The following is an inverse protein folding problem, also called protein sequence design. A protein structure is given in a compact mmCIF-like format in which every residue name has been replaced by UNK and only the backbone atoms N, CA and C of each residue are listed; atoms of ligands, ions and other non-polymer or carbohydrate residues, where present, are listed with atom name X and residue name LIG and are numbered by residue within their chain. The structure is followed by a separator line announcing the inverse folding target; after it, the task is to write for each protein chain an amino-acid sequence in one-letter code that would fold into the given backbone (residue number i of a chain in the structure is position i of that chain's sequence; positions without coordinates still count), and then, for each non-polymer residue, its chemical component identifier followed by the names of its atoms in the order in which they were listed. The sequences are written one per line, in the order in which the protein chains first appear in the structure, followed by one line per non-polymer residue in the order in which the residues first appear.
data_IF_454384011253
#
_entry.id   IF_454384011253
#
_cell.length_a   1.000
_cell.length_b   1.000
_cell.length_c   1.000
_cell.angle_alpha   90.00
_cell.angle_beta   90.00
_cell.angle_gamma   90.00
#
_symmetry.space_group_name_H-M   'P 1'
#
loop_
_entity.id
_entity.type
_entity.pdbx_description
1 polymer ?
#
# COMPACT_ATOMS: atom_id res chain seq x y z
N UNK A 1 24.17 14.57 10.43
CA UNK A 1 22.47 15.29 10.85
C UNK A 1 21.80 15.75 9.45
N UNK A 2 23.25 16.01 8.77
CA UNK A 2 22.69 17.34 7.63
C UNK A 2 21.75 16.25 6.27
N UNK A 3 22.38 15.08 6.21
CA UNK A 3 21.82 14.71 4.81
C UNK A 3 19.83 14.21 5.18
N UNK A 4 19.53 13.47 6.16
CA UNK A 4 18.27 13.09 6.40
C UNK A 4 17.13 14.18 6.63
N UNK A 5 17.49 15.42 6.88
CA UNK A 5 17.32 17.17 6.68
C UNK A 5 16.64 17.77 5.35
N UNK A 6 17.92 17.10 4.33
CA UNK A 6 17.78 17.18 2.63
C UNK A 6 16.46 16.35 2.11
N UNK A 7 16.37 15.39 2.70
CA UNK A 7 15.69 14.39 1.93
C UNK A 7 13.95 15.21 2.31
N UNK A 8 13.95 15.23 3.69
CA UNK A 8 12.83 15.55 4.42
C UNK A 8 12.47 17.02 3.86
N UNK A 9 13.51 17.86 3.47
CA UNK A 9 13.35 19.10 2.63
C UNK A 9 12.70 19.04 1.23
N UNK A 10 13.65 18.48 0.18
CA UNK A 10 13.64 17.57 -1.12
C UNK A 10 11.91 17.54 -0.90
N UNK A 11 11.47 16.83 0.03
CA UNK A 11 9.89 16.00 -0.30
C UNK A 11 8.86 17.05 -0.13
N UNK A 12 9.04 18.01 1.00
CA UNK A 12 8.40 19.40 1.41
C UNK A 12 8.36 20.48 0.43
N UNK A 13 9.59 20.82 -0.07
CA UNK A 13 9.57 21.41 -1.26
C UNK A 13 9.08 20.96 -2.61
N UNK A 14 8.87 19.76 -3.05
CA UNK A 14 8.03 18.76 -4.01
C UNK A 14 6.63 19.49 -3.41
N UNK A 15 6.20 19.36 -2.30
CA UNK A 15 4.51 19.36 -1.97
C UNK A 15 4.51 20.88 -2.23
N UNK A 16 5.76 21.46 -1.57
CA UNK A 16 5.23 23.22 -2.50
C UNK A 16 5.16 23.35 -3.13
N UNK A 17 5.71 23.05 -4.49
CA UNK A 17 5.51 23.27 -5.72
C UNK A 17 4.31 22.93 -6.39
N UNK A 18 3.80 22.01 -5.89
CA UNK A 18 2.56 21.52 -6.38
C UNK A 18 1.62 22.79 -5.98
N UNK A 19 1.76 22.78 -4.62
CA UNK A 19 0.20 23.26 -4.00
C UNK A 19 0.46 25.04 -4.67
N UNK A 20 1.49 25.56 -5.60
CA UNK A 20 1.52 26.79 -6.69
C UNK A 20 0.69 26.78 -7.54
N UNK A 21 0.21 25.58 -8.20
CA UNK A 21 -0.78 24.61 -9.44
C UNK A 21 -1.87 25.38 -9.38
N UNK A 22 -2.51 26.38 -10.79
CA UNK A 22 -3.87 27.09 -10.55
C UNK A 22 -4.41 25.43 -10.64
N UNK A 23 -5.81 25.81 -10.36
CA UNK A 23 -7.35 24.93 -10.06
C UNK A 23 -7.56 24.58 -11.74
N UNK A 24 -7.63 23.18 -12.07
CA UNK A 24 -8.02 22.89 -13.13
C UNK A 24 -10.08 22.10 -12.25
N UNK A 25 -10.59 22.78 -13.22
CA UNK A 25 -11.73 21.80 -12.29
C UNK A 25 -11.96 20.72 -12.32
N UNK A 26 -12.10 19.97 -10.71
CA UNK A 26 -11.73 19.01 -10.59
C UNK A 26 -10.95 18.89 -8.94
N UNK A 27 -11.27 17.70 -8.41
CA UNK A 27 -10.50 18.01 -6.87
C UNK A 27 -9.35 16.99 -7.34
N UNK A 28 -8.01 17.56 -7.17
CA UNK A 28 -6.56 16.59 -7.54
C UNK A 28 -5.80 16.58 -5.89
N UNK A 29 -5.48 15.55 -5.68
CA UNK A 29 -4.71 15.13 -4.80
C UNK A 29 -3.73 14.72 -4.89
N UNK A 30 -2.43 14.65 -3.57
CA UNK A 30 -1.51 14.04 -3.69
C UNK A 30 -1.50 13.45 -2.22
N UNK A 31 -0.90 11.86 -2.35
CA UNK A 31 -0.72 11.59 -1.13
C UNK A 31 0.52 10.69 -1.15
N UNK A 32 1.16 10.55 0.32
CA UNK A 32 2.50 9.62 0.49
C UNK A 32 2.21 9.11 1.53
N UNK A 33 2.63 7.78 1.57
CA UNK A 33 2.21 6.58 2.28
C UNK A 33 4.04 6.24 2.43
N UNK A 34 4.47 5.80 3.84
CA UNK A 34 5.13 5.59 4.44
C UNK A 34 4.68 4.08 5.44
N UNK A 35 4.85 3.03 5.03
CA UNK A 35 5.43 1.51 5.95
C UNK A 35 6.77 0.90 6.27
N UNK A 36 6.27 0.53 7.80
CA UNK A 36 8.06 -0.06 8.28
C UNK A 36 7.33 -1.18 9.39
N UNK A 37 8.32 -2.22 9.62
CA UNK A 37 8.08 -3.13 10.51
C UNK A 37 8.80 -2.56 11.69
N UNK A 38 9.36 -1.79 11.66
CA UNK A 38 10.16 -0.99 12.98
C UNK A 38 9.22 0.04 13.57
N UNK A 39 7.99 0.29 12.57
CA UNK A 39 6.81 1.62 13.09
C UNK A 39 5.82 0.73 14.32
N UNK A 40 6.11 -0.69 14.27
CA UNK A 40 5.55 -1.37 15.03
C UNK A 40 6.15 -1.61 16.41
N UNK A 41 5.65 -0.81 17.37
CA UNK A 41 6.12 -0.49 18.94
C UNK A 41 5.78 -1.98 19.61
N UNK A 42 4.83 -2.68 19.84
CA UNK A 42 4.01 -3.95 20.37
C UNK A 42 5.14 -5.05 20.86
N UNK A 43 5.91 -5.10 19.57
CA UNK A 43 6.72 -6.31 19.27
C UNK A 43 7.62 -6.29 17.64
N UNK A 44 8.82 -6.01 18.16
CA UNK A 44 10.21 -6.09 17.27
C UNK A 44 10.01 -7.36 15.99
N UNK A 45 9.13 -7.54 14.98
CA UNK A 45 9.70 -8.49 14.20
C UNK A 45 10.54 -7.31 12.72
N UNK A 46 11.73 -7.72 13.06
CA UNK A 46 12.69 -7.10 11.96
C UNK A 46 12.91 -8.42 10.64
N UNK A 47 11.44 -8.62 10.36
CA UNK A 47 11.22 -9.62 9.50
C UNK A 47 10.47 -9.33 8.73
N UNK A 48 10.60 -10.15 7.18
CA UNK A 48 9.76 -10.30 6.63
C UNK A 48 9.17 -8.66 5.06
N UNK A 49 8.17 -8.20 5.35
CA UNK A 49 7.80 -6.64 5.01
C UNK A 49 8.47 -5.32 5.96
N UNK A 50 9.90 -5.07 5.13
CA UNK A 50 10.64 -4.29 5.80
C UNK A 50 10.10 -2.77 5.79
N UNK A 51 9.86 -2.40 4.22
CA UNK A 51 9.54 -1.17 4.21
C UNK A 51 8.81 -1.07 2.78
N UNK A 52 7.81 0.09 2.61
CA UNK A 52 6.84 0.25 2.09
C UNK A 52 6.68 1.76 1.75
N UNK A 53 6.70 2.54 0.26
CA UNK A 53 6.58 3.38 -0.16
C UNK A 53 5.69 3.84 -1.04
N UNK A 54 4.87 3.90 -0.67
CA UNK A 54 3.81 4.77 -1.98
C UNK A 54 3.53 6.67 -2.01
N UNK A 55 3.56 6.97 -3.62
CA UNK A 55 3.52 8.11 -3.81
C UNK A 55 2.43 8.09 -4.71
N UNK A 56 0.99 8.56 -4.50
CA UNK A 56 -0.03 8.93 -5.49
C UNK A 56 -0.67 10.33 -5.79
N UNK A 57 -0.63 10.57 -6.96
CA UNK A 57 -1.30 11.80 -7.45
C UNK A 57 -2.70 11.41 -8.42
N UNK A 58 -3.96 12.13 -7.93
CA UNK A 58 -5.41 11.53 -8.74
C UNK A 58 -5.70 13.26 -8.46
N UNK A 59 -7.08 12.52 -9.18
CA UNK A 59 -8.06 13.72 -9.08
C UNK A 59 -9.40 12.62 -8.86
N UNK A 60 -10.28 13.60 -8.69
CA UNK A 60 -11.95 13.22 -8.09
C UNK A 60 -12.62 14.49 -8.71
N UNK A 61 -13.65 13.47 -9.80
CA UNK A 61 -14.97 14.26 -10.09
C UNK A 61 -15.93 13.60 -9.67
N UNK A 62 -16.56 14.71 -8.64
CA UNK A 62 -18.44 14.27 -8.77
C UNK A 62 -19.02 14.59 -9.74
N UNK A 63 -19.96 13.28 -9.87
CA UNK A 63 -20.83 13.96 -11.31
C UNK A 63 -21.94 12.91 -10.76
N UNK A 64 -23.11 13.75 -11.26
CA UNK A 64 -24.59 13.37 -11.46
C UNK A 64 -24.67 12.44 -12.18
N UNK A 65 -25.48 11.35 -11.89
CA UNK A 65 -26.05 9.92 -12.46
C UNK A 65 -24.78 9.60 -13.96
N UNK A 66 -24.73 8.68 -13.41
CA UNK A 66 -24.97 7.80 -14.97
C UNK A 66 -26.12 6.91 -14.79
N UNK A 67 -26.43 6.10 -15.83
CA UNK A 67 -28.04 5.73 -16.29
C UNK A 67 -28.64 4.83 -15.55
N UNK A 68 -27.83 4.36 -13.87
CA UNK A 68 -28.57 4.01 -13.31
C UNK A 68 -28.59 4.34 -11.70
N UNK A 69 -27.82 5.75 -11.21
CA UNK A 69 -27.89 6.17 -10.16
C UNK A 69 -28.40 7.69 -10.23
N UNK A 70 -28.90 7.92 -9.14
CA UNK A 70 -30.08 8.91 -9.06
C UNK A 70 -29.22 9.86 -7.91
N UNK A 71 -28.17 9.57 -7.77
CA UNK A 71 -27.35 10.33 -6.22
C UNK A 71 -26.02 10.36 -6.78
N UNK A 72 -25.07 11.21 -5.88
CA UNK A 72 -23.79 11.40 -6.04
C UNK A 72 -23.30 10.26 -6.62
N UNK A 73 -21.80 9.80 -7.55
CA UNK A 73 -21.23 9.47 -7.95
C UNK A 73 -20.38 9.64 -7.86
N UNK A 74 -19.02 9.13 -7.15
CA UNK A 74 -17.61 10.33 -7.72
C UNK A 74 -16.43 9.21 -8.10
N UNK A 75 -15.94 9.49 -8.87
CA UNK A 75 -15.26 9.12 -9.95
C UNK A 75 -13.71 9.28 -9.38
N UNK A 76 -12.69 8.48 -8.99
CA UNK A 76 -11.56 9.08 -8.90
C UNK A 76 -10.37 8.41 -10.54
N UNK A 77 -9.39 9.24 -10.86
CA UNK A 77 -8.24 8.38 -11.37
C UNK A 77 -6.98 8.77 -10.99
N UNK A 78 -6.16 8.17 -10.92
CA UNK A 78 -5.02 8.38 -10.25
C UNK A 78 -3.98 7.61 -10.98
N UNK A 79 -2.35 7.95 -10.60
CA UNK A 79 -1.13 7.64 -10.69
C UNK A 79 -0.67 6.99 -9.62
N UNK A 80 0.18 6.09 -9.31
CA UNK A 80 1.04 5.17 -7.91
C UNK A 80 2.14 4.90 -8.49
N UNK A 81 3.41 5.44 -7.51
CA UNK A 81 4.24 5.05 -7.48
C UNK A 81 4.59 4.32 -6.55
N UNK A 82 4.71 2.37 -6.49
CA UNK A 82 4.67 1.86 -5.21
C UNK A 82 6.03 1.50 -5.43
N UNK A 83 6.56 0.73 -4.08
CA UNK A 83 8.00 0.17 -4.24
C UNK A 83 7.76 -0.27 -2.90
N UNK A 84 7.66 -1.69 -2.71
CA UNK A 84 8.17 -3.01 -1.22
C UNK A 84 9.04 -3.28 -1.18
N UNK A 85 9.70 -3.46 -0.14
CA UNK A 85 10.96 -4.35 0.18
C UNK A 85 11.05 -5.70 1.27
N UNK A 86 11.29 -6.56 0.80
CA UNK A 86 11.44 -7.79 1.55
C UNK A 86 12.77 -8.69 2.00
N UNK A 87 12.78 -8.96 3.67
CA UNK A 87 13.86 -9.39 3.78
C UNK A 87 13.39 -10.85 4.67
N UNK A 88 14.36 -11.59 4.82
CA UNK A 88 14.22 -12.66 5.41
C UNK A 88 14.41 -12.21 6.73
N UNK A 89 14.02 -13.91 7.40
CA UNK A 89 14.76 -13.26 9.03
C UNK A 89 15.83 -12.98 9.74
N UNK A 90 16.93 -13.96 9.05
CA UNK A 90 18.24 -13.64 8.66
C UNK A 90 18.54 -12.82 8.05
N UNK A 91 18.65 -10.84 8.64
CA UNK A 91 18.68 -10.07 7.70
C UNK A 91 20.30 -10.30 7.60
N UNK A 92 21.16 -10.67 8.31
CA UNK A 92 22.65 -10.22 7.95
C UNK A 92 23.26 -11.05 7.22
N UNK A 93 22.59 -12.29 7.05
CA UNK A 93 23.35 -13.58 6.05
C UNK A 93 23.54 -13.15 4.67
N UNK A 94 24.70 -13.12 4.46
CA UNK A 94 25.70 -13.05 3.29
C UNK A 94 25.56 -14.28 1.97
N UNK A 95 24.45 -15.68 2.79
CA UNK A 95 24.38 -16.84 1.73
C UNK A 95 22.72 -16.75 1.91
N UNK A 96 22.71 -17.51 1.10
CA UNK A 96 21.07 -17.55 0.90
C UNK A 96 20.84 -18.83 1.79
N UNK A 97 19.77 -17.99 2.47
CA UNK A 97 19.20 -18.48 3.44
C UNK A 97 18.03 -19.61 3.14
N UNK A 98 18.57 -20.74 3.44
CA UNK A 98 17.41 -21.80 2.91
C UNK A 98 15.84 -21.93 3.98
N UNK A 99 14.80 -22.58 3.14
CA UNK A 99 13.26 -22.24 3.65
C UNK A 99 12.82 -21.09 4.15
N UNK A 100 13.54 -20.02 4.07
CA UNK A 100 13.03 -18.58 4.55
C UNK A 100 12.57 -17.53 2.94
N UNK A 101 11.82 -16.64 3.60
CA UNK A 101 11.85 -15.58 2.54
C UNK A 101 13.24 -14.99 1.81
N UNK A 102 13.08 -15.19 0.54
CA UNK A 102 14.31 -14.42 -0.27
C UNK A 102 14.18 -12.70 0.03
N UNK A 103 15.37 -12.07 -0.25
CA UNK A 103 15.36 -10.98 -0.61
C UNK A 103 14.61 -10.44 -1.80
N UNK A 104 14.13 -9.59 -1.54
CA UNK A 104 12.43 -9.45 -2.60
C UNK A 104 12.66 -7.71 -2.95
N UNK A 105 12.82 -7.28 -3.67
CA UNK A 105 11.72 -5.53 -3.73
C UNK A 105 10.99 -5.33 -5.22
N UNK A 106 10.50 -4.46 -5.17
CA UNK A 106 9.66 -3.79 -6.77
C UNK A 106 9.21 -3.09 -6.48
N UNK A 107 9.14 -1.91 -7.80
CA UNK A 107 8.53 -0.83 -8.14
C UNK A 107 7.78 -1.27 -9.76
N UNK A 108 6.91 -0.55 -8.89
CA UNK A 108 5.46 -0.09 -9.86
C UNK A 108 4.61 0.75 -10.29
N UNK A 109 4.67 1.18 -11.32
CA UNK A 109 3.66 2.55 -11.83
C UNK A 109 2.14 1.80 -12.28
N UNK A 110 1.23 2.28 -11.37
CA UNK A 110 -0.22 2.39 -11.42
C UNK A 110 -0.80 3.17 -12.02
N UNK A 111 -1.80 2.89 -12.75
CA UNK A 111 -2.96 3.61 -13.55
C UNK A 111 -4.26 2.91 -12.79
N UNK A 112 -4.65 3.64 -11.99
CA UNK A 112 -5.91 3.40 -11.52
C UNK A 112 -7.35 4.34 -11.66
N UNK A 113 -8.77 3.75 -11.45
CA UNK A 113 -9.76 4.12 -12.13
C UNK A 113 -10.85 3.19 -11.08
N UNK A 114 -11.62 4.54 -9.95
CA UNK A 114 -12.80 4.11 -8.87
C UNK A 114 -13.53 4.54 -9.33
N UNK A 115 -14.46 4.01 -8.84
CA UNK A 115 -16.15 4.47 -8.93
C UNK A 115 -16.82 3.68 -7.68
N UNK A 116 -17.52 5.11 -7.04
CA UNK A 116 -18.00 4.98 -5.70
C UNK A 116 -19.37 5.48 -5.96
N UNK A 117 -20.65 4.87 -5.45
CA UNK A 117 -22.39 5.11 -5.45
C UNK A 117 -22.23 5.46 -3.91
N UNK A 118 -22.51 6.29 -3.71
CA UNK A 118 -22.57 7.08 -1.95
C UNK A 118 -24.23 6.52 -1.88
N UNK A 119 -24.94 6.20 -2.83
CA UNK A 119 -26.18 6.40 -2.27
C UNK A 119 -26.50 4.55 -1.94
N UNK A 120 -26.21 4.04 -2.95
CA UNK A 120 -25.76 2.51 -3.23
C UNK A 120 -24.95 1.77 -2.07
N UNK A 121 -24.39 2.58 -1.77
CA UNK A 121 -22.73 1.91 -1.10
C UNK A 121 -22.09 1.34 -1.85
N UNK A 122 -22.27 1.16 -3.13
CA UNK A 122 -21.27 0.44 -4.34
C UNK A 122 -19.90 1.49 -4.42
N UNK A 123 -19.01 0.21 -4.45
CA UNK A 123 -17.68 0.75 -5.25
C UNK A 123 -16.97 -0.33 -6.01
N UNK A 124 -16.25 0.08 -7.11
CA UNK A 124 -15.84 -0.43 -8.25
C UNK A 124 -14.58 0.33 -8.47
N UNK A 125 -13.48 -0.53 -8.16
CA UNK A 125 -12.13 0.17 -8.25
C UNK A 125 -11.45 -0.91 -10.05
N UNK A 126 -10.47 -0.75 -10.39
CA UNK A 126 -9.52 -1.25 -11.77
C UNK A 126 -8.21 -0.30 -11.62
N UNK A 127 -7.30 -1.52 -11.67
CA UNK A 127 -5.91 -0.88 -11.36
C UNK A 127 -5.05 -2.25 -12.47
N UNK A 128 -4.35 -0.87 -13.15
CA UNK A 128 -2.83 -1.77 -14.40
C UNK A 128 -1.82 -1.25 -13.56
N UNK A 129 -0.98 -2.26 -13.77
CA UNK A 129 0.25 -2.12 -12.96
C UNK A 129 1.18 -2.60 -13.88
N UNK A 130 2.36 -1.91 -14.19
CA UNK A 130 3.67 -2.18 -14.90
C UNK A 130 5.10 -1.83 -14.40
N UNK A 131 6.02 -2.96 -13.72
CA UNK A 131 6.87 -2.12 -13.13
C UNK A 131 8.48 -3.31 -13.19
N UNK A 132 9.21 -3.61 -11.95
CA UNK A 132 10.08 -4.52 -12.41
C UNK A 132 10.51 -5.16 -10.60
N UNK A 133 10.73 -6.26 -11.04
CA UNK A 133 11.03 -6.83 -9.48
C UNK A 133 12.71 -7.06 -9.31
N UNK A 134 13.20 -7.40 -8.16
CA UNK A 134 14.18 -7.34 -7.78
C UNK A 134 15.30 -6.59 -8.06
N UNK A 135 16.68 -6.52 -8.51
CA UNK A 135 17.37 -5.32 -8.30
C UNK A 135 17.46 -3.74 -8.95
N UNK A 136 16.19 -4.19 -9.99
CA UNK A 136 16.17 -3.08 -11.30
C UNK A 136 15.21 -2.36 -10.17
N UNK A 137 14.28 -2.74 -9.03
CA UNK A 137 13.71 -1.98 -8.72
C UNK A 137 13.95 -0.87 -7.71
N UNK A 138 15.59 -0.98 -6.88
CA UNK A 138 16.68 -0.14 -6.52
C UNK A 138 16.29 -0.65 -5.16
N UNK A 139 15.54 -1.20 -4.43
CA UNK A 139 15.16 -1.78 -3.47
C UNK A 139 16.24 -1.94 -2.23
N UNK A 140 17.06 -2.58 -2.33
CA UNK A 140 18.57 -2.93 -1.85
C UNK A 140 19.44 -1.27 -1.66
N UNK A 141 18.94 -0.87 -2.62
CA UNK A 141 19.76 0.28 -2.62
C UNK A 141 19.43 1.39 -1.57
N UNK A 142 18.36 1.30 -2.25
CA UNK A 142 17.58 1.92 -0.59
C UNK A 142 17.92 2.24 0.83
N UNK A 143 17.48 0.70 0.76
CA UNK A 143 17.97 0.32 1.97
C UNK A 143 18.98 0.41 2.73
N UNK A 144 20.08 0.32 1.99
CA UNK A 144 21.55 0.53 2.44
C UNK A 144 21.61 2.19 2.40
N UNK A 145 21.14 2.69 2.11
CA UNK A 145 21.14 4.29 1.66
C UNK A 145 20.84 4.91 3.24
N UNK A 146 19.53 4.30 3.47
CA UNK A 146 18.86 4.53 4.88
C UNK A 146 19.62 3.97 5.95
N UNK A 147 20.15 3.14 5.91
CA UNK A 147 21.36 2.63 6.96
C UNK A 147 22.68 3.75 6.58
N UNK A 148 23.31 3.90 5.91
CA UNK A 148 24.41 4.72 6.08
C UNK A 148 23.48 6.20 6.63
N UNK A 149 22.43 6.61 5.59
CA UNK A 149 21.92 8.49 6.51
C UNK A 149 21.78 7.99 7.95
N UNK A 150 20.83 7.33 8.82
CA UNK A 150 20.26 7.44 9.81
C UNK A 150 21.57 6.30 10.75
N UNK A 151 22.98 5.54 9.96
CA UNK A 151 23.74 5.18 11.22
C UNK A 151 23.17 4.41 12.27
N UNK A 152 22.04 2.93 11.42
CA UNK A 152 21.55 2.80 12.43
C UNK A 152 22.28 1.09 11.94
N UNK A 153 22.56 0.73 11.11
CA UNK A 153 22.98 -0.63 10.73
C UNK A 153 23.71 -0.66 9.30
N UNK A 154 25.01 -1.45 9.66
CA UNK A 154 25.82 -2.06 8.17
C UNK A 154 25.29 -2.02 7.70
N UNK A 155 25.23 -1.83 5.78
CA UNK A 155 25.16 -2.85 4.90
C UNK A 155 24.69 -4.10 4.96
N UNK A 156 23.46 -4.53 4.30
CA UNK A 156 23.19 -5.67 4.39
C UNK A 156 23.56 -6.85 3.17
N UNK A 157 24.79 -7.73 3.07
CA UNK A 157 25.21 -8.19 2.46
C UNK A 157 24.65 -9.45 1.14
N UNK A 158 23.13 -9.77 2.17
CA UNK A 158 22.15 -10.39 1.65
C UNK A 158 21.34 -10.23 0.38
N UNK A 159 21.28 -8.46 -0.32
CA UNK A 159 20.67 -8.23 -1.28
C UNK A 159 21.78 -8.78 -2.20
N UNK A 160 22.71 -9.40 -2.04
CA UNK A 160 23.15 -10.64 -3.31
C UNK A 160 22.45 -11.63 -4.03
N UNK A 161 21.91 -11.89 -3.27
CA UNK A 161 21.00 -13.29 -3.21
C UNK A 161 19.67 -12.76 -3.43
N UNK A 162 19.39 -11.66 -3.38
CA UNK A 162 18.04 -11.35 -3.96
C UNK A 162 17.06 -11.99 -4.83
N UNK A 163 16.05 -12.08 -5.26
CA UNK A 163 15.13 -12.50 -6.45
C UNK A 163 15.86 -11.81 -7.72
N UNK A 164 16.30 -12.71 -9.01
CA UNK A 164 16.09 -12.67 -10.14
C UNK A 164 15.60 -11.50 -10.91
N UNK A 165 15.82 -10.35 -11.31
CA UNK A 165 14.96 -9.35 -11.60
C UNK A 165 13.98 -9.84 -12.89
N UNK A 166 12.90 -9.60 -12.66
CA UNK A 166 11.68 -9.51 -13.66
C UNK A 166 11.31 -8.31 -14.27
N UNK A 167 10.33 -8.57 -15.07
CA UNK A 167 9.20 -7.42 -15.99
C UNK A 167 8.23 -7.76 -14.88
N UNK A 168 7.09 -6.66 -14.49
CA UNK A 168 6.24 -7.00 -13.94
C UNK A 168 4.41 -6.41 -14.43
N UNK A 169 3.53 -7.03 -14.43
CA UNK A 169 2.54 -6.44 -15.18
C UNK A 169 1.52 -7.14 -14.16
N UNK A 170 0.59 -6.46 -13.55
CA UNK A 170 -0.67 -6.90 -13.13
C UNK A 170 -1.49 -6.17 -13.23
N UNK A 171 -2.90 -6.79 -13.11
CA UNK A 171 -4.22 -6.17 -12.85
C UNK A 171 -4.98 -6.71 -11.68
N UNK A 172 -5.41 -5.63 -11.01
CA UNK A 172 -6.24 -5.55 -10.22
C UNK A 172 -7.77 -5.41 -10.08
N UNK A 173 -9.12 -6.01 -9.63
CA UNK A 173 -10.08 -5.25 -10.03
C UNK A 173 -10.97 -5.52 -8.18
N UNK A 174 -11.27 -4.73 -8.21
CA UNK A 174 -12.11 -4.58 -6.51
C UNK A 174 -13.45 -4.51 -6.96
N UNK A 175 -14.51 -5.22 -6.02
CA UNK A 175 -15.63 -4.54 -5.88
C UNK A 175 -15.89 -4.35 -4.67
N UNK A 176 -16.67 -3.87 -4.06
CA UNK A 176 -16.93 -3.14 -2.70
C UNK A 176 -18.57 -3.24 -2.30
N UNK A 177 -19.12 -3.11 -1.12
CA UNK A 177 -20.46 -2.78 -0.65
C UNK A 177 -20.32 -2.12 0.40
N UNK A 178 -20.82 -0.84 0.88
CA UNK A 178 -20.58 -0.57 2.04
C UNK A 178 -22.29 -0.57 2.39
N UNK A 179 -22.43 -0.76 3.81
CA UNK A 179 -23.92 -0.50 4.26
C UNK A 179 -23.67 0.06 5.80
N UNK A 180 -24.29 1.00 5.61
CA UNK A 180 -24.50 2.06 6.86
C UNK A 180 -25.24 1.08 7.94
N UNK A 181 -25.34 1.29 9.15
CA UNK A 181 -25.50 0.64 9.87
C UNK A 181 -26.19 2.09 11.39
N UNK A 182 -25.37 2.94 11.08
CA UNK A 182 -26.40 4.39 11.71
C UNK A 182 -25.28 5.66 10.96
N UNK A 183 -25.58 6.63 11.18
CA UNK A 183 -24.86 7.98 11.21
C UNK A 183 -22.98 8.17 11.52
N UNK A 184 -22.74 6.97 12.63
CA UNK A 184 -21.24 6.63 12.82
C UNK A 184 -20.73 5.18 12.53
N UNK A 185 -21.52 4.95 12.39
CA UNK A 185 -21.15 2.85 12.01
C UNK A 185 -21.73 2.73 10.65
N UNK A 186 -20.30 1.83 10.37
CA UNK A 186 -20.93 0.80 8.90
C UNK A 186 -19.98 0.41 8.39
N UNK A 187 -20.33 -1.10 7.92
CA UNK A 187 -19.58 -2.00 7.32
C UNK A 187 -19.21 -2.87 5.77
N UNK A 188 -18.21 -2.56 5.50
CA UNK A 188 -17.91 -2.94 3.96
C UNK A 188 -17.37 -4.02 3.46
N UNK A 189 -17.75 -4.89 3.01
CA UNK A 189 -17.18 -5.95 2.03
C UNK A 189 -16.95 -5.56 1.01
N UNK A 190 -15.82 -6.51 0.98
CA UNK A 190 -15.07 -6.04 -0.27
C UNK A 190 -14.02 -7.60 -1.20
N UNK A 191 -14.61 -7.44 -2.24
CA UNK A 191 -13.58 -8.62 -3.03
C UNK A 191 -12.62 -8.00 -3.63
N UNK A 192 -11.21 -8.13 -3.66
CA UNK A 192 -10.38 -7.72 -4.36
C UNK A 192 -9.88 -9.20 -5.31
N UNK A 193 -9.89 -9.05 -6.56
CA UNK A 193 -8.64 -10.00 -7.85
C UNK A 193 -7.53 -9.51 -7.66
N UNK A 194 -6.29 -10.25 -7.86
CA UNK A 194 -5.18 -9.59 -8.85
C UNK A 194 -4.77 -10.85 -9.31
N UNK A 195 -4.19 -10.15 -10.74
CA UNK A 195 -3.79 -11.33 -11.93
C UNK A 195 -2.68 -10.77 -12.24
N UNK A 196 -1.39 -11.52 -12.30
CA UNK A 196 -0.54 -10.78 -13.28
C UNK A 196 1.00 -11.61 -12.22
N UNK A 197 1.77 -10.98 -13.07
CA UNK A 197 3.47 -11.76 -12.98
C UNK A 197 4.19 -11.28 -11.15
N UNK A 198 3.27 -10.08 -11.02
CA UNK A 198 4.31 -10.10 -9.07
C UNK A 198 2.92 -10.90 -8.25
N UNK A 199 1.58 -11.12 -8.80
CA UNK A 199 0.96 -11.59 -7.62
C UNK A 199 -0.49 -12.00 -8.49
N UNK A 200 -0.48 -13.46 -7.65
CA UNK A 200 -2.20 -14.09 -8.65
C UNK A 200 -2.72 -14.03 -7.08
N UNK A 201 -3.84 -13.80 -6.57
CA UNK A 201 -4.96 -13.96 -5.74
C UNK A 201 -6.08 -13.46 -5.72
N UNK A 202 -7.00 -13.99 -4.65
CA UNK A 202 -7.97 -13.44 -4.50
C UNK A 202 -8.28 -13.41 -3.16
N UNK A 203 -8.66 -11.59 -2.47
CA UNK A 203 -9.44 -11.56 -1.02
C UNK A 203 -10.40 -11.14 -0.78
N UNK A 204 -11.22 -11.67 -0.31
CA UNK A 204 -12.70 -11.10 0.55
C UNK A 204 -12.42 -10.63 2.01
N UNK A 205 -12.51 -9.45 2.15
CA UNK A 205 -12.35 -8.31 3.34
C UNK A 205 -13.66 -8.20 3.78
N UNK A 206 -13.75 -7.80 5.30
CA UNK A 206 -14.79 -7.49 5.69
C UNK A 206 -14.18 -6.25 7.03
N UNK A 207 -14.44 -4.65 6.57
CA UNK A 207 -14.32 -3.64 7.53
C UNK A 207 -15.31 -2.98 8.23
N UNK A 208 -15.35 -2.59 9.73
CA UNK A 208 -15.96 -1.75 9.95
C UNK A 208 -15.22 -0.34 10.41
N UNK A 209 -16.43 0.67 10.19
CA UNK A 209 -15.96 2.06 9.81
C UNK A 209 -16.66 2.85 10.73
N UNK A 210 -15.49 3.20 12.02
CA UNK A 210 -16.36 4.18 13.26
C UNK A 210 -15.94 5.81 13.33
N UNK A 211 -17.23 6.44 12.90
CA UNK A 211 -17.11 7.80 12.85
C UNK A 211 -17.07 8.62 14.26
N UNK A 212 -15.79 8.79 15.12
CA UNK A 212 -15.64 8.91 16.26
C UNK A 212 -16.41 10.68 16.71
N UNK A 213 -15.66 11.25 15.63
CA UNK A 213 -15.87 13.12 15.81
C UNK A 213 -16.10 13.65 14.25
N UNK A 214 -17.01 14.39 14.34
CA UNK A 214 -17.76 15.03 13.07
C UNK A 214 -17.82 16.48 13.60
N UNK A 215 -17.25 17.18 12.78
CA UNK A 215 -16.77 18.85 13.27
C UNK A 215 -17.79 19.46 12.22
N UNK A 216 -18.60 20.40 12.28
CA UNK A 216 -19.37 21.75 11.51
C UNK A 216 -18.30 21.72 10.50
N UNK A 217 -17.55 21.54 10.16
CA UNK A 217 -16.64 21.94 9.10
C UNK A 217 -15.95 21.02 8.06
N UNK A 218 -16.75 19.96 8.33
CA UNK A 218 -16.79 18.37 7.58
C UNK A 218 -15.43 17.93 7.71
N UNK A 219 -14.54 18.16 8.97
CA UNK A 219 -13.46 17.44 9.70
C UNK A 219 -13.63 16.43 10.39
N UNK A 220 -13.18 15.34 10.29
CA UNK A 220 -13.94 13.98 10.93
C UNK A 220 -12.03 13.46 11.68
N UNK A 221 -12.93 12.67 12.57
CA UNK A 221 -12.29 11.35 12.75
C UNK A 221 -12.58 10.00 12.94
N UNK A 222 -12.03 8.95 12.24
CA UNK A 222 -12.57 8.25 12.39
C UNK A 222 -11.31 6.91 12.15
N UNK A 223 -11.92 5.44 12.77
CA UNK A 223 -11.59 4.48 12.53
C UNK A 223 -12.02 3.30 12.46
N UNK A 224 -10.82 2.45 11.61
CA UNK A 224 -11.34 1.39 10.53
C UNK A 224 -10.56 -0.04 11.66
N UNK A 225 -11.52 -1.20 11.40
CA UNK A 225 -11.15 -2.05 11.78
C UNK A 225 -11.28 -3.23 10.71
N UNK A 226 -10.27 -3.98 9.88
CA UNK A 226 -10.59 -4.89 9.11
C UNK A 226 -9.94 -6.26 9.06
N UNK A 227 -10.55 -7.16 8.43
CA UNK A 227 -10.09 -8.48 8.33
C UNK A 227 -9.94 -8.65 6.87
N UNK A 228 -9.28 -9.66 6.37
CA UNK A 228 -8.97 -10.02 4.86
C UNK A 228 -8.20 -11.15 4.93
N UNK A 229 -8.72 -12.48 4.18
CA UNK A 229 -8.21 -13.91 4.10
C UNK A 229 -7.96 -13.64 2.30
N UNK A 230 -6.76 -13.55 1.61
CA UNK A 230 -5.95 -13.83 1.02
C UNK A 230 -6.09 -15.55 0.06
N UNK A 231 -6.72 -16.07 -1.02
CA UNK A 231 -6.28 -17.31 -1.46
C UNK A 231 -5.52 -17.00 -2.68
N UNK A 232 -4.34 -17.16 -2.31
CA UNK A 232 -3.03 -16.95 -3.01
C UNK A 232 -2.58 -18.01 -3.93
N UNK A 233 -2.74 -17.83 -5.36
CA UNK A 233 -2.46 -19.05 -6.37
C UNK A 233 -0.63 -18.37 -7.00
N UNK A 234 0.02 -17.36 -6.43
CA UNK A 234 1.10 -16.92 -6.96
C UNK A 234 1.72 -15.58 -5.98
N UNK A 235 2.92 -15.84 -5.64
CA UNK A 235 3.68 -14.26 -5.26
C UNK A 235 4.79 -14.55 -6.17
N UNK A 236 5.61 -14.01 -6.79
CA UNK A 236 6.80 -13.58 -7.20
C UNK A 236 7.79 -13.57 -6.21
N UNK A 237 7.66 -12.62 -5.15
CA UNK A 237 8.54 -11.92 -4.14
C UNK A 237 8.76 -13.67 -3.40
N UNK A 238 8.34 -14.62 -3.13
CA UNK A 238 8.65 -15.60 -2.71
C UNK A 238 8.81 -16.58 -3.57
N UNK A 239 8.44 -16.78 -5.09
CA UNK A 239 9.16 -17.56 -5.47
C UNK A 239 9.67 -17.19 -6.79
N UNK A 240 10.53 -16.22 -6.68
CA UNK A 240 10.60 -15.16 -8.19
C UNK A 240 9.51 -15.15 -9.40
N UNK A 241 9.94 -14.52 -10.10
CA UNK A 241 9.29 -13.71 -11.09
C UNK A 241 8.75 -15.19 -12.24
N UNK A 242 7.65 -14.90 -13.21
CA UNK A 242 7.49 -15.90 -14.06
C UNK A 242 8.24 -15.68 -15.19
N UNK A 243 8.79 -14.80 -15.73
CA UNK A 243 9.25 -14.24 -17.13
C UNK A 243 10.84 -14.55 -16.76
N UNK A 244 11.87 -14.38 -15.83
CA UNK A 244 13.03 -14.90 -15.38
C UNK A 244 12.87 -15.56 -14.51
N UNK A 245 12.99 -16.66 -14.31
CA UNK A 245 12.73 -18.24 -13.54
C UNK A 245 13.73 -17.78 -12.57
N UNK A 246 13.61 -17.90 -11.43
CA UNK A 246 14.62 -18.15 -9.97
C UNK A 246 14.73 -19.61 -9.57
N UNK A 247 14.81 -20.59 -10.31
CA UNK A 247 15.37 -22.37 -9.76
C UNK A 247 16.37 -21.86 -8.26
N UNK A 248 16.83 -21.00 -7.26
CA UNK A 248 17.28 -20.67 -6.69
C UNK A 248 15.95 -20.67 -5.16
N UNK A 249 15.01 -20.57 -5.55
CA UNK A 249 13.52 -20.00 -5.07
C UNK A 249 12.60 -20.76 -4.98
N UNK A 250 12.09 -21.64 -6.74
CA UNK A 250 11.27 -21.75 -7.00
C UNK A 250 11.18 -23.25 -6.71
N UNK A 251 9.91 -23.88 -6.04
CA UNK A 251 9.68 -25.39 -5.82
C UNK A 251 10.11 -25.20 -4.53
N UNK A 252 11.00 -24.74 -3.83
CA UNK A 252 11.94 -24.99 -2.38
C UNK A 252 10.90 -23.57 -1.03
N UNK A 253 10.24 -22.30 -1.35
CA UNK A 253 9.47 -21.88 -0.73
C UNK A 253 8.16 -22.27 -1.60
N UNK A 254 7.13 -22.59 -0.49
CA UNK A 254 5.82 -22.86 -0.73
C UNK A 254 4.76 -21.71 0.01
N UNK A 255 4.49 -21.07 -1.02
CA UNK A 255 3.54 -20.17 -0.34
C UNK A 255 2.11 -21.01 0.34
N UNK A 256 2.06 -20.64 1.27
CA UNK A 256 0.44 -20.86 1.86
C UNK A 256 -0.69 -19.93 0.92
N UNK A 257 -1.55 -21.28 1.01
CA UNK A 257 -2.43 -20.45 -0.08
C UNK A 257 -3.94 -19.81 0.85
N UNK A 258 -3.86 -20.05 1.88
CA UNK A 258 -4.55 -18.90 2.51
C UNK A 258 -3.56 -18.02 3.64
N UNK A 259 -3.70 -17.19 3.61
CA UNK A 259 -2.99 -15.90 4.24
C UNK A 259 -3.72 -14.88 4.92
N UNK A 260 -4.06 -14.60 6.38
CA UNK A 260 -4.78 -13.71 6.79
C UNK A 260 -4.60 -12.48 7.27
N UNK A 261 -4.83 -11.43 6.99
CA UNK A 261 -4.84 -9.79 7.38
C UNK A 261 -5.58 -9.27 7.90
N UNK A 262 -4.83 -8.74 9.05
CA UNK A 262 -5.48 -8.03 10.07
C UNK A 262 -5.16 -6.45 10.20
N UNK A 263 -6.43 -5.41 10.70
CA UNK A 263 -5.88 -4.01 10.24
C UNK A 263 -6.49 -3.20 11.23
N UNK A 264 -5.77 -2.43 11.70
CA UNK A 264 -6.56 -1.19 12.16
C UNK A 264 -6.35 0.20 11.85
N UNK A 265 -6.95 0.81 11.35
CA UNK A 265 -6.73 2.62 10.77
C UNK A 265 -7.29 3.91 11.35
N UNK A 266 -6.72 4.12 11.78
CA UNK A 266 -7.14 5.89 12.26
C UNK A 266 -7.09 6.70 11.04
N UNK A 267 -7.88 7.98 10.70
CA UNK A 267 -7.87 8.45 9.93
C UNK A 267 -8.38 10.06 10.29
N UNK A 268 -7.74 10.63 10.30
CA UNK A 268 -8.15 12.06 10.65
C UNK A 268 -8.21 12.72 9.36
N UNK A 269 -9.14 13.44 8.59
CA UNK A 269 -9.55 14.61 7.71
C UNK A 269 -10.11 16.12 8.23
N UNK A 270 -9.14 16.74 8.04
CA UNK A 270 -8.71 18.55 8.44
C UNK A 270 -9.30 19.22 7.08
N UNK A 271 -10.04 18.84 6.24
CA UNK A 271 -10.39 19.08 4.79
C UNK A 271 -9.57 18.91 3.54
N UNK A 272 -8.25 19.80 3.58
CA UNK A 272 -7.30 19.87 2.48
C UNK A 272 -6.31 19.37 3.25
N UNK A 273 -6.36 18.59 4.07
CA UNK A 273 -5.40 17.98 4.89
C UNK A 273 -5.85 16.39 5.42
N UNK A 274 -5.33 15.56 5.08
CA UNK A 274 -6.07 14.36 5.50
C UNK A 274 -4.67 13.79 6.02
N UNK A 275 -4.64 13.14 7.43
CA UNK A 275 -3.83 12.63 8.30
C UNK A 275 -4.03 10.67 8.52
N UNK A 276 -3.33 10.07 8.03
CA UNK A 276 -4.22 8.46 8.42
C UNK A 276 -2.86 7.72 8.77
N UNK A 277 -3.11 6.58 9.06
CA UNK A 277 -2.01 5.60 9.71
C UNK A 277 -2.43 4.17 10.37
N UNK A 278 -1.85 3.25 10.92
CA UNK A 278 -2.60 1.99 11.12
C UNK A 278 -1.54 0.62 11.86
N UNK A 279 -1.88 0.08 11.90
CA UNK A 279 -1.14 -1.23 12.00
C UNK A 279 -1.79 -2.68 11.03
N UNK A 280 -1.11 -3.19 10.64
CA UNK A 280 -1.07 -4.68 10.16
C UNK A 280 -0.47 -5.77 11.02
N UNK A 281 -1.36 -7.24 11.07
CA UNK A 281 -1.16 -8.36 11.08
C UNK A 281 -1.07 -9.05 10.03
N UNK A 282 0.23 -10.10 9.12
CA UNK A 282 0.18 -10.73 8.28
C UNK A 282 0.50 -11.75 9.13
N UNK A 283 -0.88 -13.36 8.55
CA UNK A 283 -0.48 -14.48 8.79
C UNK A 283 0.98 -15.15 7.72
N UNK A 284 1.18 -16.28 8.35
CA UNK A 284 2.50 -16.78 7.83
C UNK A 284 2.42 -16.95 6.44
N UNK A 285 3.13 -16.30 4.87
CA UNK A 285 2.66 -16.10 3.92
C UNK A 285 3.60 -17.39 3.41
N UNK A 286 4.01 -18.43 3.74
CA UNK A 286 4.82 -19.61 3.57
C UNK A 286 5.11 -20.47 4.49
N UNK A 287 5.01 -21.86 3.71
CA UNK A 287 5.03 -22.85 4.69
C UNK A 287 6.78 -22.86 5.67
N UNK A 288 6.63 -22.82 7.07
CA UNK A 288 7.64 -22.60 7.74
C UNK A 288 7.71 -21.20 8.18
N UNK A 289 6.62 -20.34 7.67
CA UNK A 289 7.43 -18.71 8.17
C UNK A 289 6.30 -18.44 9.17
N UNK A 290 6.66 -17.34 9.67
CA UNK A 290 6.03 -16.60 10.38
C UNK A 290 5.27 -15.63 10.50
N UNK A 291 3.98 -15.40 11.22
CA UNK A 291 3.64 -14.12 11.19
C UNK A 291 4.02 -12.72 11.03
N UNK A 292 3.72 -11.72 10.83
CA UNK A 292 4.33 -10.09 11.04
C UNK A 292 3.87 -9.34 11.27
N UNK A 293 4.06 -8.44 11.45
CA UNK A 293 3.54 -7.07 11.37
C UNK A 293 4.58 -5.97 11.35
N UNK A 294 3.49 -4.66 10.97
CA UNK A 294 4.08 -3.33 10.18
C UNK A 294 2.75 -2.57 10.85
N UNK A 295 3.96 -1.01 10.93
CA UNK A 295 2.90 0.28 10.95
C UNK A 295 2.74 0.89 9.64
N UNK A 296 1.95 1.70 9.22
CA UNK A 296 1.88 2.42 8.61
C UNK A 296 1.70 3.83 8.78
N UNK A 297 2.06 5.03 7.89
CA UNK A 297 1.31 6.44 7.92
C UNK A 297 1.14 6.99 6.57
N UNK A 298 0.52 8.20 6.69
CA UNK A 298 0.07 8.46 5.19
C UNK A 298 -0.13 10.08 5.26
N UNK A 299 0.26 10.81 4.02
CA UNK A 299 0.14 12.47 4.63
C UNK A 299 -0.72 12.29 3.18
N UNK A 300 -2.48 13.20 3.49
CA UNK A 300 -2.72 13.66 2.00
C UNK A 300 -2.88 15.09 2.06
N UNK A 301 -2.98 15.14 0.43
CA UNK A 301 -3.27 16.85 0.61
C UNK A 301 -4.79 17.09 -0.88
N UNK A 302 -5.15 17.88 -0.75
CA UNK A 302 -6.00 18.30 -1.28
C UNK A 302 -6.45 19.62 -2.03
N UNK A 303 -5.34 20.12 -2.58
CA UNK A 303 -5.36 21.72 -2.79
C UNK A 303 -6.25 22.29 -3.42
N UNK A 304 -7.60 21.63 -3.86
CA UNK A 304 -8.41 22.14 -4.66
C UNK A 304 -9.85 22.34 -4.16
N UNK A 305 -10.04 21.62 -2.96
CA UNK A 305 -11.07 21.26 -2.04
C UNK A 305 -11.45 22.85 -1.69
N UNK A 306 -12.36 23.09 -2.29
CA UNK A 306 -13.42 25.09 -1.64
C UNK A 306 -13.59 24.31 -0.02
N UNK A 307 -13.48 25.49 0.55
CA UNK A 307 -14.10 25.65 1.99
C UNK A 307 -15.27 26.21 1.94
N UNK A 308 -16.18 25.31 1.61
CA UNK A 308 -17.55 26.28 1.41
C UNK A 308 -18.07 26.83 2.52
N UNK A 309 -17.87 27.74 2.86
CA UNK A 309 -18.85 28.55 3.95
C UNK A 309 -20.07 28.22 4.01
#
# INVERSE_FOLDING_TARGET
MSRGLFLLGAIIAGISVLLSGQSARGDTYLSFELSNDVFYLPIKTDQYFTHGLKLEFGKRESKTALLLASGGTTTERYWRLTQNIYTPREIEASYLVENDRPFASYLLVTRGKSFTDDQFGFGLRGEFSGGVLGRYSGGGRMQNALHDVLSFADPLPGWANEVKPDVLLNYELQVSQRFSVSSRFSFTTTLTGQLGTLYTNLAPELKISWLVIRMNDNRTLSFDLFSNAKLVAYDATLTGGLLNRDERYRGKIRPNRLVSLFGFDGVIDLGKLQLSGGLRHLGAEFSGGLPHAWAWFSVGVQPGKSLDR
#
